data_IF_496952704274
#
_entry.id   IF_496952704274
#
_cell.length_a   1.000
_cell.length_b   1.000
_cell.length_c   1.000
_cell.angle_alpha   90.00
_cell.angle_beta   90.00
_cell.angle_gamma   90.00
#
_symmetry.space_group_name_H-M   'P 1'
#
loop_
_entity.id
_entity.type
_entity.pdbx_description
1 polymer ?
#
# COMPACT_ATOMS: atom_id res chain seq x y z
N UNK A 1 17.19 -12.97 -42.75
CA UNK A 1 17.95 -11.71 -41.32
C UNK A 1 16.88 -10.81 -41.87
N UNK A 2 16.96 -10.42 -40.30
CA UNK A 2 16.55 -9.46 -39.86
C UNK A 2 15.20 -9.10 -39.78
N UNK A 3 14.13 -9.09 -39.11
CA UNK A 3 13.52 -8.30 -37.70
C UNK A 3 13.88 -6.47 -37.64
N UNK A 4 12.47 -5.69 -37.65
CA UNK A 4 12.60 -4.54 -37.15
C UNK A 4 11.39 -4.39 -36.97
N UNK A 5 11.07 -4.74 -35.21
CA UNK A 5 9.60 -4.32 -35.01
C UNK A 5 9.71 -2.76 -34.44
N UNK A 6 8.68 -2.16 -35.12
CA UNK A 6 8.42 -0.81 -34.91
C UNK A 6 7.87 -0.40 -33.23
N UNK A 7 8.71 0.18 -32.58
CA UNK A 7 8.23 0.53 -31.42
C UNK A 7 7.22 1.60 -31.55
N UNK A 8 6.11 1.67 -31.08
CA UNK A 8 5.00 2.85 -30.90
C UNK A 8 5.56 3.22 -29.64
N UNK A 9 5.95 4.76 -29.37
CA UNK A 9 6.26 5.34 -28.24
C UNK A 9 4.88 5.48 -27.82
N UNK A 10 4.31 6.01 -26.92
CA UNK A 10 3.06 6.19 -25.98
C UNK A 10 3.77 8.17 -25.68
N UNK A 11 3.72 8.96 -26.06
CA UNK A 11 3.30 9.84 -25.44
C UNK A 11 2.23 10.37 -24.55
N UNK A 12 2.65 10.39 -23.64
CA UNK A 12 1.41 10.75 -23.05
C UNK A 12 1.68 12.83 -22.49
N UNK A 13 0.92 13.16 -23.42
CA UNK A 13 0.62 14.63 -23.14
C UNK A 13 -0.25 15.44 -22.62
N UNK A 14 -0.43 15.39 -21.40
CA UNK A 14 -1.45 15.99 -20.54
C UNK A 14 -1.12 17.18 -20.75
N UNK A 15 -2.30 17.60 -21.61
CA UNK A 15 -2.81 19.28 -22.15
C UNK A 15 -4.54 19.27 -21.60
N UNK A 16 -4.40 20.51 -20.47
CA UNK A 16 -5.57 21.32 -20.38
C UNK A 16 -5.98 20.74 -19.12
N UNK A 17 -5.65 21.72 -18.24
CA UNK A 17 -6.47 22.91 -17.79
C UNK A 17 -6.00 23.56 -17.12
N UNK A 18 -5.17 24.81 -17.50
CA UNK A 18 -4.58 26.39 -17.02
C UNK A 18 -5.88 26.92 -16.45
N UNK A 19 -6.29 27.28 -15.13
CA UNK A 19 -7.11 28.32 -14.79
C UNK A 19 -6.39 29.24 -13.67
N UNK A 20 -6.47 30.37 -13.93
CA UNK A 20 -4.79 30.89 -12.79
C UNK A 20 -5.78 31.84 -11.47
N UNK A 21 -5.83 30.81 -10.94
CA UNK A 21 -6.38 31.59 -9.32
C UNK A 21 -4.81 32.38 -8.69
N UNK A 22 -4.88 33.14 -8.54
CA UNK A 22 -4.04 33.71 -7.72
C UNK A 22 -3.91 33.56 -6.58
N UNK A 23 -3.10 32.64 -5.79
CA UNK A 23 -3.03 32.06 -4.33
C UNK A 23 -2.36 33.15 -3.89
N UNK A 24 -2.50 33.35 -2.22
CA UNK A 24 -1.70 34.52 -2.09
C UNK A 24 -0.64 34.25 -1.16
N UNK A 25 0.54 34.45 -1.23
CA UNK A 25 1.77 34.19 -0.71
C UNK A 25 2.03 33.78 0.60
N UNK A 26 1.51 32.50 1.21
CA UNK A 26 1.63 32.26 2.85
C UNK A 26 2.81 31.47 2.21
N UNK A 27 3.91 31.64 2.87
CA UNK A 27 4.90 30.78 3.33
C UNK A 27 4.57 29.21 3.69
N UNK A 28 3.65 28.37 3.36
CA UNK A 28 3.47 26.85 3.60
C UNK A 28 4.63 26.44 3.80
N UNK A 29 5.24 26.43 4.89
CA UNK A 29 6.15 25.66 5.18
C UNK A 29 5.80 23.99 4.95
N UNK A 30 6.55 23.48 3.86
CA UNK A 30 6.21 22.16 3.62
C UNK A 30 6.53 21.04 4.91
N UNK A 31 4.82 21.14 4.92
CA UNK A 31 4.34 19.51 6.02
C UNK A 31 4.15 18.56 4.82
N UNK A 32 4.91 17.96 3.96
CA UNK A 32 4.46 17.01 3.12
C UNK A 32 5.45 16.10 3.55
N UNK A 33 5.94 15.92 4.71
CA UNK A 33 7.23 15.15 5.33
C UNK A 33 6.65 14.12 6.38
N UNK A 34 5.77 13.92 6.54
CA UNK A 34 5.69 12.08 7.43
C UNK A 34 4.08 11.57 6.76
N UNK A 35 3.14 11.83 5.93
CA UNK A 35 1.76 11.23 6.23
C UNK A 35 2.41 10.37 5.08
N UNK A 36 3.01 10.73 4.18
CA UNK A 36 2.91 9.89 2.51
C UNK A 36 3.91 8.72 3.11
N UNK A 37 4.86 8.82 3.31
CA UNK A 37 6.02 8.09 4.24
C UNK A 37 5.22 7.20 4.96
N UNK A 38 4.34 7.37 5.98
CA UNK A 38 3.68 6.45 6.99
C UNK A 38 2.22 5.74 5.77
N UNK A 39 1.53 6.40 4.89
CA UNK A 39 0.94 5.95 4.08
C UNK A 39 1.57 4.84 3.20
N UNK A 40 2.55 4.90 2.48
CA UNK A 40 3.34 4.01 1.90
C UNK A 40 3.96 2.63 2.68
N UNK A 41 4.32 3.02 3.64
CA UNK A 41 4.57 1.87 5.13
C UNK A 41 3.33 1.40 4.60
N UNK A 42 2.07 1.47 5.03
CA UNK A 42 0.92 1.03 5.12
C UNK A 42 0.20 0.19 4.21
N UNK A 43 0.42 0.85 2.92
CA UNK A 43 -0.20 0.15 1.35
C UNK A 43 0.68 -1.24 1.82
N UNK A 44 2.32 -0.84 1.55
CA UNK A 44 3.23 -1.96 1.18
C UNK A 44 3.15 -2.97 2.42
N UNK A 45 2.63 -2.91 4.06
CA UNK A 45 2.20 -3.67 4.49
C UNK A 45 0.79 -4.69 4.34
N UNK A 46 0.01 -4.06 3.60
CA UNK A 46 -1.93 -3.91 3.86
C UNK A 46 -1.11 -5.02 2.30
N UNK A 47 -0.43 -4.93 1.24
CA UNK A 47 -0.71 -5.55 -0.09
C UNK A 47 0.37 -6.78 0.26
N UNK A 48 1.40 -6.86 1.04
CA UNK A 48 1.87 -7.95 0.87
C UNK A 48 1.23 -9.37 1.99
N UNK A 49 0.46 -8.48 2.78
CA UNK A 49 -0.75 -9.66 3.36
C UNK A 49 -1.59 -9.61 2.97
N UNK A 50 -1.66 -9.36 1.53
CA UNK A 50 -2.89 -9.96 0.60
C UNK A 50 -2.35 -10.97 0.02
N UNK A 51 -1.17 -10.40 -0.36
CA UNK A 51 -0.15 -11.12 -1.73
C UNK A 51 0.04 -12.47 -0.98
N UNK A 52 0.07 -13.02 0.40
CA UNK A 52 0.80 -14.00 1.10
C UNK A 52 -0.43 -14.97 0.07
N UNK A 53 -1.95 -14.38 0.65
CA UNK A 53 -3.09 -15.44 0.30
C UNK A 53 -3.51 -15.38 -1.11
N UNK A 54 -2.55 -14.87 -2.10
CA UNK A 54 -2.99 -15.17 -3.61
C UNK A 54 -1.96 -15.93 -4.22
N UNK A 55 -0.99 -16.15 -3.36
CA UNK A 55 0.36 -17.01 -3.65
C UNK A 55 1.02 -17.69 -2.84
N UNK A 56 0.56 -18.63 -2.75
CA UNK A 56 1.63 -19.46 -0.86
C UNK A 56 2.49 -20.18 -1.38
N UNK A 57 3.21 -19.94 -2.70
CA UNK A 57 4.37 -20.39 -2.94
C UNK A 57 5.48 -19.65 -2.53
N UNK A 58 5.19 -17.92 -2.85
CA UNK A 58 5.88 -17.27 -2.12
C UNK A 58 5.58 -16.50 -0.96
N UNK A 59 4.82 -17.37 0.23
CA UNK A 59 4.51 -16.75 1.35
C UNK A 59 5.39 -16.76 2.21
N UNK A 60 6.86 -17.75 2.37
CA UNK A 60 8.07 -16.90 3.14
C UNK A 60 8.84 -15.92 2.47
N UNK A 61 8.43 -15.37 0.93
CA UNK A 61 9.36 -14.49 1.07
C UNK A 61 8.30 -12.77 1.19
N UNK A 62 7.28 -13.06 1.27
CA UNK A 62 6.44 -11.70 1.33
C UNK A 62 6.44 -12.15 3.20
N UNK A 63 6.45 -12.87 4.09
CA UNK A 63 6.99 -12.86 5.29
C UNK A 63 8.23 -12.15 5.47
N UNK A 64 8.97 -12.43 5.20
CA UNK A 64 10.16 -11.56 5.21
C UNK A 64 10.27 -10.26 4.90
N UNK A 65 9.61 -9.65 3.71
CA UNK A 65 9.08 -8.16 3.34
C UNK A 65 8.68 -7.55 4.58
N UNK A 66 7.57 -8.68 5.22
CA UNK A 66 6.56 -7.66 6.05
C UNK A 66 7.58 -7.43 7.42
N UNK A 67 8.35 -8.65 7.61
CA UNK A 67 9.26 -8.26 9.10
C UNK A 67 9.99 -7.38 8.69
N UNK A 68 10.58 -6.59 7.41
CA UNK A 68 11.47 -5.47 7.51
C UNK A 68 10.86 -4.51 7.25
N UNK A 69 9.35 -4.05 6.65
CA UNK A 69 8.35 -3.24 6.43
C UNK A 69 7.95 -3.01 7.94
N UNK A 70 8.30 -4.42 8.87
CA UNK A 70 7.61 -3.81 10.23
C UNK A 70 9.03 -3.57 11.08
N UNK A 71 10.01 -3.84 10.91
CA UNK A 71 11.00 -3.00 11.57
C UNK A 71 11.37 -1.66 11.13
N UNK A 72 10.71 -0.78 10.41
CA UNK A 72 11.27 0.42 9.62
C UNK A 72 9.68 0.84 10.58
N UNK A 73 8.83 0.33 10.44
CA UNK A 73 7.12 0.62 11.18
C UNK A 73 8.00 0.85 12.73
N UNK A 74 8.29 0.25 12.81
CA UNK A 74 8.49 0.17 14.58
C UNK A 74 9.40 0.98 15.06
N UNK A 75 10.50 1.48 13.74
CA UNK A 75 11.31 2.84 14.82
C UNK A 75 10.54 4.03 14.35
N UNK A 76 8.85 3.97 14.16
CA UNK A 76 8.91 5.33 14.56
C UNK A 76 7.75 5.43 15.86
N UNK A 77 7.53 6.62 16.66
CA UNK A 77 6.86 7.06 17.59
C UNK A 77 5.24 5.77 17.48
N UNK A 78 4.77 5.64 18.41
CA UNK A 78 3.82 4.82 18.71
C UNK A 78 2.50 6.03 18.13
N UNK A 79 2.46 6.57 18.30
CA UNK A 79 0.82 7.71 17.13
C UNK A 79 1.23 6.93 15.66
N UNK A 80 2.13 7.47 14.72
CA UNK A 80 3.15 6.96 13.79
C UNK A 80 2.80 5.79 13.32
N UNK A 81 3.43 4.95 13.95
CA UNK A 81 3.04 3.28 14.25
C UNK A 81 1.93 2.98 14.13
N UNK A 82 1.30 3.34 14.75
CA UNK A 82 -0.19 3.04 14.86
C UNK A 82 -1.42 3.62 13.58
N UNK A 83 -0.60 4.66 13.13
CA UNK A 83 -1.16 4.63 11.78
C UNK A 83 -0.95 4.44 10.66
N UNK A 84 0.58 3.84 10.66
CA UNK A 84 0.98 2.07 9.24
C UNK A 84 0.21 1.82 9.71
N UNK A 85 0.18 0.86 11.10
CA UNK A 85 -0.97 -0.36 11.03
C UNK A 85 -2.68 0.14 10.67
N UNK A 86 -3.18 0.93 11.21
CA UNK A 86 -4.20 1.26 10.36
C UNK A 86 -4.44 1.33 8.88
N UNK A 87 -3.43 2.16 8.16
CA UNK A 87 -3.92 2.07 6.89
C UNK A 87 -3.32 0.90 6.28
N UNK A 88 -2.51 -0.32 6.50
CA UNK A 88 -2.81 -1.43 6.12
C UNK A 88 -3.59 -2.21 6.50
N UNK A 89 -4.42 -2.21 7.66
CA UNK A 89 -5.90 -2.73 7.54
C UNK A 89 -6.37 -2.13 6.63
N UNK A 90 -6.96 -0.99 6.50
CA UNK A 90 -7.77 -0.40 5.43
C UNK A 90 -7.40 -0.66 4.20
N UNK A 91 -6.10 -0.85 3.43
CA UNK A 91 -6.26 -1.62 2.54
C UNK A 91 -6.44 -2.96 2.42
N UNK A 92 -6.65 -3.48 3.58
CA UNK A 92 -7.51 -4.92 3.38
C UNK A 92 -9.02 -5.12 3.20
N UNK A 93 -9.53 -4.36 4.07
CA UNK A 93 -10.60 -4.52 4.70
C UNK A 93 -11.62 -3.15 4.02
N UNK A 94 -11.00 -2.25 3.30
CA UNK A 94 -11.46 -1.23 2.18
C UNK A 94 -12.27 -1.78 1.10
N UNK A 95 -11.93 -2.84 0.25
CA UNK A 95 -12.43 -3.45 -0.79
C UNK A 95 -13.58 -4.53 -0.29
N UNK A 96 -13.57 -4.78 0.64
CA UNK A 96 -14.62 -5.89 1.33
C UNK A 96 -15.90 -4.67 1.91
N UNK A 97 -15.63 -3.76 2.30
CA UNK A 97 -16.68 -3.05 2.55
C UNK A 97 -17.11 -2.01 1.73
N UNK A 98 -16.79 -1.67 0.38
CA UNK A 98 -17.31 -1.32 -0.62
C UNK A 98 -17.44 -2.27 -1.14
N UNK A 99 -17.31 -3.45 -1.52
CA UNK A 99 -18.23 -4.53 -2.08
C UNK A 99 -19.58 -4.72 -1.74
N UNK A 100 -19.88 -4.99 -0.13
CA UNK A 100 -20.62 -4.97 0.55
C UNK A 100 -21.53 -3.72 0.68
N UNK A 101 -21.01 -2.53 0.78
CA UNK A 101 -21.80 -1.35 0.91
C UNK A 101 -22.19 -1.08 2.19
N UNK A 102 -20.81 -1.48 3.32
CA UNK A 102 -20.54 -0.77 4.46
C UNK A 102 -19.79 0.46 4.34
N UNK A 103 -20.24 1.26 4.79
CA UNK A 103 -19.90 2.75 4.62
C UNK A 103 -18.03 2.57 5.36
N UNK A 104 -17.58 3.38 4.86
CA UNK A 104 -16.02 3.40 5.29
C UNK A 104 -15.16 4.58 6.23
N UNK A 105 -16.23 3.99 8.08
CA UNK A 105 -16.11 4.49 8.81
C UNK A 105 -15.03 3.94 10.14
N UNK A 106 -14.68 4.85 10.90
CA UNK A 106 -13.81 4.30 12.14
C UNK A 106 -14.24 3.13 12.59
N UNK A 107 -15.71 3.42 13.32
CA UNK A 107 -16.56 2.08 13.52
C UNK A 107 -16.61 1.00 13.04
N UNK A 108 -16.42 0.92 11.96
CA UNK A 108 -16.89 -0.52 11.31
C UNK A 108 -15.34 -1.43 10.55
N UNK A 109 -14.42 -0.13 10.20
CA UNK A 109 -13.33 -0.47 10.81
C UNK A 109 -13.09 -1.91 11.75
N UNK A 110 -13.19 -0.71 13.03
CA UNK A 110 -12.65 -1.58 14.16
C UNK A 110 -13.65 -2.76 14.50
N UNK A 111 -15.07 -3.04 13.48
CA UNK A 111 -16.20 -3.86 13.96
C UNK A 111 -15.59 -5.12 13.02
N UNK A 112 -15.52 -4.76 11.81
CA UNK A 112 -14.72 -5.94 10.72
C UNK A 112 -13.18 -6.61 11.14
N UNK A 113 -12.19 -5.12 12.03
CA UNK A 113 -11.30 -6.43 12.11
C UNK A 113 -11.19 -6.82 13.33
N UNK A 114 -12.23 -6.49 14.37
CA UNK A 114 -12.39 -8.05 15.82
C UNK A 114 -13.00 -8.69 15.17
N UNK A 115 -14.63 -8.84 13.98
CA UNK A 115 -15.32 -10.09 14.00
C UNK A 115 -14.47 -10.79 13.17
N UNK A 116 -13.49 -10.61 11.87
CA UNK A 116 -12.59 -11.42 11.51
C UNK A 116 -11.72 -12.44 11.60
N UNK A 117 -11.33 -12.32 13.34
CA UNK A 117 -10.68 -12.88 13.91
C UNK A 117 -11.44 -14.22 14.37
N UNK A 118 -13.09 -13.99 14.73
CA UNK A 118 -13.80 -14.61 15.27
C UNK A 118 -14.66 -15.41 14.36
N UNK A 119 -14.69 -14.98 12.77
CA UNK A 119 -15.10 -15.73 11.59
C UNK A 119 -13.86 -15.96 10.59
N UNK A 120 -14.20 -17.17 10.39
CA UNK A 120 -12.94 -17.19 9.21
C UNK A 120 -13.47 -17.42 7.71
N UNK A 121 -15.14 -17.30 8.02
CA UNK A 121 -15.75 -17.31 6.66
C UNK A 121 -15.77 -15.66 6.28
N UNK A 122 -15.41 -14.54 7.27
CA UNK A 122 -15.61 -13.03 6.70
C UNK A 122 -14.23 -13.09 6.47
N UNK A 123 -13.53 -13.27 7.55
CA UNK A 123 -12.11 -13.34 7.24
C UNK A 123 -11.47 -13.53 5.92
N UNK A 124 -12.20 -14.54 5.00
CA UNK A 124 -11.55 -15.26 4.14
C UNK A 124 -12.72 -14.45 2.59
N UNK A 125 -13.62 -13.87 3.20
CA UNK A 125 -14.57 -12.97 1.98
C UNK A 125 -13.66 -11.01 2.02
N UNK A 126 -13.00 -11.03 3.44
CA UNK A 126 -12.28 -10.04 3.39
C UNK A 126 -10.90 -10.26 2.39
N UNK A 127 -9.90 -11.02 2.56
CA UNK A 127 -8.87 -11.19 1.70
C UNK A 127 -9.70 -11.31 0.33
N UNK A 128 -10.54 -12.32 0.32
CA UNK A 128 -11.15 -12.56 -1.53
C UNK A 128 -11.15 -11.08 -1.96
N UNK A 129 -12.11 -10.17 -1.53
CA UNK A 129 -12.22 -8.58 -2.02
C UNK A 129 -10.80 -8.27 -1.89
N UNK A 130 -10.26 -8.22 -0.94
CA UNK A 130 -8.59 -7.49 -1.52
C UNK A 130 -8.00 -8.20 -2.57
N UNK A 131 -8.01 -9.10 -2.49
CA UNK A 131 -7.19 -9.92 -3.77
C UNK A 131 -8.64 -9.75 -5.32
N UNK A 132 -9.30 -9.18 -5.26
CA UNK A 132 -9.64 -8.72 -6.65
C UNK A 132 -9.71 -7.24 -6.74
N UNK A 133 -9.63 -6.49 -5.83
CA UNK A 133 -8.55 -5.14 -5.90
C UNK A 133 -7.74 -4.91 -6.51
N UNK A 134 -6.85 -5.97 -5.94
CA UNK A 134 -5.55 -6.13 -6.29
C UNK A 134 -5.12 -6.43 -7.86
N UNK A 135 -6.36 -7.41 -8.46
CA UNK A 135 -6.00 -8.09 -9.27
C UNK A 135 -6.14 -6.94 -10.83
N UNK A 136 -5.21 -6.86 -11.46
CA UNK A 136 -4.41 -6.13 -12.35
C UNK A 136 -3.03 -5.10 -12.06
N UNK A 137 -2.26 -5.37 -10.93
CA UNK A 137 -1.31 -5.37 -10.20
C UNK A 137 -0.58 -6.03 -9.97
N UNK A 138 0.80 -6.30 -10.91
CA UNK A 138 2.01 -7.21 -11.02
C UNK A 138 2.74 -7.50 -9.48
N UNK A 139 2.29 -6.86 -8.72
CA UNK A 139 2.88 -6.44 -7.28
C UNK A 139 2.93 -7.58 -6.43
N UNK A 140 1.89 -8.36 -6.38
CA UNK A 140 1.94 -10.44 -5.60
C UNK A 140 2.69 -11.19 -6.54
N UNK A 141 3.18 -11.07 -7.19
CA UNK A 141 4.40 -11.36 -7.90
C UNK A 141 5.49 -11.42 -8.45
N UNK A 142 5.94 -10.55 -7.71
CA UNK A 142 7.18 -9.41 -8.09
C UNK A 142 7.66 -8.88 -6.37
N UNK A 143 8.16 -9.87 -5.48
CA UNK A 143 8.43 -9.32 -3.94
C UNK A 143 9.56 -9.04 -4.08
N UNK A 144 10.75 -9.48 -5.34
CA UNK A 144 12.08 -8.99 -5.25
C UNK A 144 12.08 -7.52 -5.92
N UNK A 145 11.04 -7.19 -6.46
CA UNK A 145 10.84 -5.81 -7.04
C UNK A 145 10.08 -4.72 -5.64
N UNK A 146 9.19 -5.52 -4.92
CA UNK A 146 8.78 -4.87 -3.58
C UNK A 146 9.73 -4.31 -2.57
N UNK A 147 10.96 -5.41 -2.56
CA UNK A 147 11.96 -5.68 -1.56
C UNK A 147 13.01 -4.38 -1.75
N UNK A 148 13.03 -4.55 -3.51
CA UNK A 148 13.96 -3.05 -3.85
C UNK A 148 13.22 -2.09 -3.29
N UNK A 149 11.97 -1.65 -3.77
CA UNK A 149 10.94 -0.59 -3.55
C UNK A 149 11.57 -0.11 -1.79
N UNK A 150 10.96 -1.06 -0.79
CA UNK A 150 11.01 -1.07 0.46
C UNK A 150 12.80 -0.31 0.85
N UNK A 151 14.01 -1.08 0.06
CA UNK A 151 15.38 -0.29 0.41
C UNK A 151 15.64 1.16 -0.23
N UNK A 152 15.28 1.37 -1.41
CA UNK A 152 15.29 3.00 -1.87
C UNK A 152 14.05 3.39 -0.88
N UNK A 153 12.96 3.62 -0.44
CA UNK A 153 12.07 3.75 0.40
C UNK A 153 12.94 4.09 1.58
N UNK A 154 13.69 2.80 2.52
CA UNK A 154 14.31 3.18 3.83
C UNK A 154 15.35 4.06 3.51
N UNK A 155 16.27 3.75 2.52
CA UNK A 155 17.28 4.94 2.10
C UNK A 155 17.02 6.33 2.07
N UNK A 156 16.27 6.40 0.94
CA UNK A 156 15.62 7.80 1.54
C UNK A 156 15.35 8.83 2.51
N UNK A 157 14.68 7.71 3.56
CA UNK A 157 14.32 8.09 4.89
C UNK A 157 15.20 7.74 5.90
N UNK A 158 16.71 7.70 5.72
CA UNK A 158 17.69 7.04 6.48
C UNK A 158 17.54 6.31 7.67
N UNK A 159 16.31 5.19 7.10
CA UNK A 159 15.99 3.93 7.68
C UNK A 159 16.72 2.70 6.83
N UNK A 160 18.13 3.26 6.27
CA UNK A 160 18.27 1.68 5.12
C UNK A 160 18.82 1.05 6.28
N UNK A 161 19.75 1.31 7.20
CA UNK A 161 19.98 0.40 8.46
C UNK A 161 19.31 -0.74 9.04
N UNK A 162 18.34 -0.58 8.55
CA UNK A 162 16.95 -1.80 9.34
C UNK A 162 16.65 -2.81 8.58
N UNK A 163 17.14 -2.90 7.03
CA UNK A 163 17.09 -3.94 5.89
C UNK A 163 18.39 -4.67 5.76
#
# INVERSE_FOLDING_TARGET
MKKLLSAITISFVLSGCMNNISLPNTNIQEVVSNSDELNYLGFVLGTADVCKHVNPKMEKKWDRYIEKALKIANSYNKNDKEYILASSVSRVASPYMRKNNIPLTLENFENIYKQQFQDKYLEKAIYKAAVADLKGTDLCFTPNIAEKSLKEFANKFGKGHLL
#
